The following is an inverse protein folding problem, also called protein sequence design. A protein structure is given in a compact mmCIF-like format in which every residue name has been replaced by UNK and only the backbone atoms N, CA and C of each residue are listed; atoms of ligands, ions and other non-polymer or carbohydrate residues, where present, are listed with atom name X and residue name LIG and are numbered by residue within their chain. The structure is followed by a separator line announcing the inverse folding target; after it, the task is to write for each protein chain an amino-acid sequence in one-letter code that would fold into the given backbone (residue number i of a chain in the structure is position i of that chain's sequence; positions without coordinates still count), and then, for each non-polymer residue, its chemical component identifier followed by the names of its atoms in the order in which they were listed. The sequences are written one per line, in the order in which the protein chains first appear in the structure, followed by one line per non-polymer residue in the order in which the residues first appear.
data_IF_826471787431
#
_entry.id   IF_826471787431
#
_cell.length_a   1.000
_cell.length_b   1.000
_cell.length_c   1.000
_cell.angle_alpha   90.00
_cell.angle_beta   90.00
_cell.angle_gamma   90.00
#
_symmetry.space_group_name_H-M   'P 1'
#
loop_
_entity.id
_entity.type
_entity.pdbx_description
1 polymer ?
#
# COMPACT_ATOMS: atom_id res chain seq x y z
N UNK A 1 -8.01 -16.08 4.32
CA UNK A 1 -8.46 -14.73 3.96
C UNK A 1 -8.41 -14.13 5.08
N UNK A 2 -9.78 -14.03 5.91
CA UNK A 2 -10.13 -13.15 7.23
C UNK A 2 -9.22 -12.95 7.74
N UNK A 3 -8.27 -13.99 8.40
CA UNK A 3 -7.49 -14.36 9.41
C UNK A 3 -5.82 -13.07 8.54
N UNK A 4 -5.74 -13.17 7.39
CA UNK A 4 -4.55 -12.59 6.54
C UNK A 4 -5.17 -11.06 6.84
N UNK A 5 -6.20 -10.48 6.34
CA UNK A 5 -6.81 -9.17 6.47
C UNK A 5 -6.10 -8.95 7.52
N UNK A 6 -6.52 -9.50 8.72
CA UNK A 6 -7.29 -9.02 9.63
C UNK A 6 -5.40 -8.93 10.51
N UNK A 7 -4.17 -9.57 10.80
CA UNK A 7 -2.92 -9.18 10.79
C UNK A 7 -2.64 -8.59 9.56
N UNK A 8 -2.83 -7.80 9.05
CA UNK A 8 -2.30 -6.93 8.09
C UNK A 8 -2.78 -5.82 8.54
N UNK A 9 -4.44 -5.53 8.92
CA UNK A 9 -4.59 -4.02 9.66
C UNK A 9 -4.18 -4.26 11.20
N UNK A 10 -3.82 -4.97 12.21
CA UNK A 10 -3.60 -4.84 13.37
C UNK A 10 -1.58 -4.82 13.24
N UNK A 11 -0.86 -4.91 12.08
CA UNK A 11 0.32 -4.43 11.53
C UNK A 11 0.07 -3.11 11.33
N UNK A 12 -0.63 -2.41 10.68
CA UNK A 12 -0.99 -0.91 10.01
C UNK A 12 -1.25 0.01 11.68
N UNK A 13 -2.06 -0.72 12.04
CA UNK A 13 -2.64 0.07 13.47
C UNK A 13 -1.36 0.38 14.11
N UNK A 14 -0.72 -0.62 14.35
CA UNK A 14 0.96 -0.48 15.55
C UNK A 14 2.13 0.34 14.67
N UNK A 15 1.88 0.21 13.31
CA UNK A 15 3.25 0.68 12.58
C UNK A 15 2.63 2.66 12.02
N UNK A 16 1.77 2.71 12.00
CA UNK A 16 1.36 3.74 11.26
C UNK A 16 0.41 4.56 12.52
N UNK A 17 0.76 6.11 11.91
CA UNK A 17 -0.51 6.77 12.84
C UNK A 17 -2.32 6.70 11.96
N UNK A 18 -3.35 7.06 12.66
CA UNK A 18 -4.35 6.55 11.86
C UNK A 18 -4.73 6.62 10.68
N UNK A 19 -4.23 7.86 10.68
CA UNK A 19 -4.74 8.62 9.13
C UNK A 19 -3.81 7.99 7.79
N UNK A 20 -2.81 7.67 8.09
CA UNK A 20 -1.91 6.37 7.21
C UNK A 20 -2.45 5.27 7.42
N UNK A 21 -2.91 4.54 8.56
CA UNK A 21 -3.70 3.40 8.59
C UNK A 21 -4.93 3.18 7.24
N UNK A 22 -5.37 4.55 7.31
CA UNK A 22 -7.22 4.72 6.79
C UNK A 22 -6.42 4.67 5.34
N UNK A 23 -5.32 5.69 4.52
CA UNK A 23 -4.94 5.40 3.09
C UNK A 23 -4.44 4.71 2.51
N UNK A 24 -3.71 3.43 2.99
CA UNK A 24 -3.40 2.35 3.16
C UNK A 24 -4.60 0.97 3.05
N UNK A 25 -5.52 1.54 3.50
CA UNK A 25 -6.95 0.22 3.75
C UNK A 25 -7.37 0.60 2.12
N UNK A 26 -7.52 1.77 2.50
CA UNK A 26 -8.35 2.31 1.26
C UNK A 26 -7.91 2.11 -0.46
N UNK A 27 -6.22 2.38 -0.15
CA UNK A 27 -5.88 1.79 -1.67
C UNK A 27 -5.72 0.51 -1.66
N UNK A 28 -5.65 -0.34 -0.85
CA UNK A 28 -5.90 -2.01 -0.35
C UNK A 28 -7.07 -2.62 -1.28
N UNK A 29 -8.30 -1.30 -0.98
CA UNK A 29 -9.58 -2.05 -0.76
C UNK A 29 -9.97 -2.09 -2.67
N UNK A 30 -8.99 -0.30 -3.01
CA UNK A 30 -9.23 -0.09 -4.73
C UNK A 30 -8.60 -1.26 -5.26
N UNK A 31 -7.22 -1.52 -4.93
CA UNK A 31 -6.35 -2.81 -6.00
C UNK A 31 -7.58 -4.33 -5.86
N UNK A 32 -8.21 -4.65 -5.12
CA UNK A 32 -8.78 -6.05 -4.64
C UNK A 32 -10.14 -5.72 -5.35
N UNK A 33 -10.73 -4.64 -5.37
CA UNK A 33 -11.53 -4.17 -6.07
C UNK A 33 -12.05 -3.83 -7.68
N UNK A 34 -10.29 -3.66 -8.07
CA UNK A 34 -10.14 -3.32 -9.62
C UNK A 34 -9.82 -4.16 -10.03
N UNK A 35 -8.69 -5.49 -9.69
CA UNK A 35 -8.75 -6.73 -9.80
C UNK A 35 -9.65 -7.16 -10.18
N UNK A 36 -10.42 -7.82 -8.99
CA UNK A 36 -11.43 -8.53 -9.32
C UNK A 36 -12.76 -7.76 -10.04
N UNK A 37 -13.09 -6.67 -10.57
CA UNK A 37 -13.85 -6.65 -11.66
C UNK A 37 -13.13 -6.16 -12.65
N UNK A 38 -12.04 -6.27 -12.82
CA UNK A 38 -11.68 -6.92 -14.23
C UNK A 38 -11.42 -8.37 -14.31
N UNK A 39 -11.31 -9.46 -13.42
CA UNK A 39 -11.67 -10.92 -13.41
C UNK A 39 -13.01 -10.94 -13.85
N UNK A 40 -13.96 -10.04 -13.23
CA UNK A 40 -14.82 -10.28 -13.56
C UNK A 40 -15.75 -10.36 -14.66
N UNK A 41 -15.59 -9.12 -15.52
CA UNK A 41 -15.27 -8.54 -16.55
C UNK A 41 -14.85 -9.82 -17.93
N UNK A 42 -13.79 -10.04 -17.57
CA UNK A 42 -13.39 -11.20 -18.39
C UNK A 42 -13.63 -12.53 -18.44
N UNK A 43 -14.75 -12.69 -17.60
CA UNK A 43 -14.95 -13.90 -16.86
C UNK A 43 -14.19 -14.92 -16.56
N UNK A 44 -13.37 -14.54 -16.45
CA UNK A 44 -12.20 -15.48 -15.12
C UNK A 44 -12.64 -16.33 -13.99
N UNK A 45 -13.15 -17.38 -14.01
CA UNK A 45 -13.16 -18.48 -12.93
C UNK A 45 -12.78 -17.38 -11.62
N UNK A 46 -12.97 -17.36 -10.82
CA UNK A 46 -12.71 -18.06 -9.06
C UNK A 46 -12.48 -18.75 -8.30
N UNK A 47 -11.16 -19.41 -8.43
CA UNK A 47 -10.82 -20.47 -8.17
C UNK A 47 -10.07 -19.96 -6.33
N UNK A 48 -9.34 -21.08 -5.84
CA UNK A 48 -8.44 -20.66 -4.59
C UNK A 48 -6.95 -20.64 -5.45
N UNK A 49 -6.79 -20.17 -6.59
CA UNK A 49 -5.50 -20.05 -6.99
C UNK A 49 -5.71 -18.59 -7.27
N UNK A 50 -7.13 -18.18 -7.78
CA UNK A 50 -7.32 -16.91 -7.71
C UNK A 50 -6.91 -16.04 -6.14
N UNK A 51 -8.03 -16.71 -5.67
CA UNK A 51 -7.78 -16.60 -4.01
C UNK A 51 -6.58 -16.01 -3.80
N UNK A 52 -5.65 -17.02 -4.20
CA UNK A 52 -4.17 -17.27 -3.32
C UNK A 52 -3.10 -16.15 -3.98
N UNK A 53 -4.16 -15.38 -5.33
CA UNK A 53 -3.50 -14.36 -6.10
C UNK A 53 -3.59 -13.25 -5.51
N UNK A 54 -4.80 -12.78 -4.83
CA UNK A 54 -5.42 -11.88 -4.17
C UNK A 54 -4.93 -11.76 -2.92
N UNK A 55 -4.47 -13.10 -2.35
CA UNK A 55 -3.78 -12.63 -1.03
C UNK A 55 -2.14 -12.13 -1.16
N UNK A 56 -1.50 -12.60 -2.27
CA UNK A 56 -0.36 -12.05 -3.02
C UNK A 56 -0.31 -10.67 -3.21
N UNK A 57 -1.15 -9.91 -3.71
CA UNK A 57 -1.80 -8.61 -4.22
C UNK A 57 -1.54 -7.48 -3.21
N UNK A 58 -2.65 -8.27 -1.78
CA UNK A 58 -2.35 -7.35 -0.69
C UNK A 58 -1.45 -7.13 -0.06
N UNK A 59 -0.40 -8.24 -0.03
CA UNK A 59 0.94 -7.93 0.77
C UNK A 59 1.84 -7.17 -0.26
N UNK A 60 1.91 -7.28 -1.65
CA UNK A 60 2.52 -6.36 -2.65
C UNK A 60 2.49 -5.30 -2.28
N UNK A 61 0.94 -4.69 -2.63
CA UNK A 61 0.61 -3.64 -2.80
C UNK A 61 1.28 -2.90 -1.40
N UNK A 62 0.44 -3.71 -0.42
CA UNK A 62 0.79 -2.46 1.11
C UNK A 62 2.07 -2.78 0.69
N UNK A 63 3.11 -3.74 0.96
CA UNK A 63 5.01 -3.32 0.94
C UNK A 63 5.21 -1.92 -0.11
N UNK A 64 4.84 -1.15 -1.19
CA UNK A 64 4.91 -0.20 -1.86
C UNK A 64 4.76 0.87 -1.39
N UNK A 65 2.89 0.99 -0.90
CA UNK A 65 2.41 1.60 0.17
C UNK A 65 3.07 2.19 1.31
N UNK A 66 3.88 0.99 2.18
CA UNK A 66 4.47 1.14 3.62
C UNK A 66 5.93 2.57 3.02
N UNK A 67 6.22 2.04 1.92
CA UNK A 67 7.44 2.64 1.45
C UNK A 67 7.90 4.21 1.34
N UNK A 68 6.18 4.40 0.52
CA UNK A 68 5.82 5.71 0.46
C UNK A 68 5.66 6.72 1.54
N UNK A 69 4.98 6.23 2.51
CA UNK A 69 4.44 6.39 3.48
C UNK A 69 5.83 6.66 4.81
N UNK A 70 6.36 5.35 5.05
CA UNK A 70 7.28 6.02 5.70
C UNK A 70 8.43 7.17 5.18
N UNK A 71 8.21 7.35 3.42
CA UNK A 71 9.03 8.48 2.85
C UNK A 71 8.30 9.70 3.80
N UNK A 72 7.21 9.50 2.55
CA UNK A 72 6.20 11.25 3.46
C UNK A 72 6.61 11.35 5.07
N UNK A 73 6.65 10.59 6.01
CA UNK A 73 6.73 10.85 7.35
C UNK A 73 8.51 11.23 7.84
N UNK A 74 9.00 10.67 7.15
CA UNK A 74 11.01 10.92 7.48
C UNK A 74 10.73 12.50 6.62
N UNK A 75 10.40 12.73 5.28
CA UNK A 75 10.56 13.91 4.57
C UNK A 75 9.50 15.16 5.55
N UNK A 76 8.15 15.15 6.33
CA UNK A 76 7.71 15.50 7.09
C UNK A 76 8.34 16.29 8.38
N UNK A 77 9.77 15.42 8.65
CA UNK A 77 10.49 16.18 9.82
C UNK A 77 11.65 16.85 8.83
N UNK A 78 12.14 16.63 8.05
CA UNK A 78 13.07 17.45 7.36
C UNK A 78 12.82 18.52 6.64
N UNK A 79 11.61 18.43 6.13
CA UNK A 79 10.55 19.46 5.41
C UNK A 79 10.10 20.40 6.25
N UNK A 80 10.39 21.18 7.43
CA UNK A 80 9.25 21.30 8.40
C UNK A 80 8.48 22.77 7.45
N UNK A 81 9.00 23.56 6.82
CA UNK A 81 8.33 24.32 5.64
C UNK A 81 7.77 23.76 4.70
N UNK A 82 7.31 22.71 4.48
CA UNK A 82 7.04 22.65 3.07
C UNK A 82 5.22 21.92 3.54
N UNK A 83 4.80 22.28 2.54
CA UNK A 83 3.16 21.62 2.88
C UNK A 83 3.03 20.27 2.49
N UNK A 84 1.80 19.56 3.24
CA UNK A 84 1.58 18.71 2.48
C UNK A 84 1.72 17.78 1.32
N UNK A 85 1.55 18.54 0.21
CA UNK A 85 1.28 18.42 -1.35
C UNK A 85 3.04 18.38 -1.64
N UNK A 86 3.72 19.60 -1.18
CA UNK A 86 5.04 19.39 -1.57
C UNK A 86 5.85 17.90 -0.96
N UNK A 87 5.57 18.32 0.08
CA UNK A 87 6.28 16.49 0.80
C UNK A 87 6.05 15.74 -0.07
N UNK A 88 4.74 15.32 -0.22
CA UNK A 88 4.00 14.22 -0.81
C UNK A 88 4.83 13.75 -2.03
N UNK A 89 4.58 14.99 -2.95
CA UNK A 89 5.34 15.03 -4.56
C UNK A 89 7.50 15.02 -4.29
N UNK A 90 7.85 15.65 -3.12
CA UNK A 90 9.35 14.79 -3.06
C UNK A 90 9.03 13.72 -2.43
N UNK A 91 8.64 12.96 -1.66
CA UNK A 91 8.63 11.74 -0.94
C UNK A 91 8.16 10.66 -2.01
N UNK A 92 7.04 11.13 -3.13
CA UNK A 92 7.04 10.02 -3.66
C UNK A 92 7.81 10.04 -4.94
N UNK A 93 8.71 11.12 -5.56
CA UNK A 93 9.93 11.07 -6.57
C UNK A 93 10.88 10.73 -5.50
N UNK A 94 11.07 10.06 -4.45
CA UNK A 94 12.30 9.62 -4.09
C UNK A 94 12.66 8.38 -4.29
N UNK A 95 10.93 7.58 -3.96
CA UNK A 95 10.56 6.25 -3.64
C UNK A 95 10.17 5.79 -5.29
N UNK A 96 10.14 6.81 -6.03
CA UNK A 96 9.23 6.27 -7.87
C UNK A 96 10.30 4.87 -8.46
N UNK A 97 11.94 5.54 -8.09
CA UNK A 97 12.53 4.56 -8.63
C UNK A 97 12.55 2.87 -8.22
N UNK A 98 12.46 2.94 -7.06
CA UNK A 98 12.45 1.24 -6.41
C UNK A 98 10.96 1.13 -6.59
N UNK A 99 9.98 1.58 -6.27
CA UNK A 99 8.97 1.48 -6.47
C UNK A 99 8.65 0.58 -8.14
N UNK A 100 9.04 1.46 -9.09
CA UNK A 100 8.97 0.56 -10.16
C UNK A 100 9.81 -0.26 -10.38
N UNK A 101 11.21 -0.12 -9.82
CA UNK A 101 11.90 -0.96 -10.51
C UNK A 101 11.43 -2.54 -9.68
N UNK A 102 10.76 -2.57 -8.34
CA UNK A 102 10.39 -3.90 -7.43
C UNK A 102 8.88 -4.46 -8.48
N UNK A 103 8.43 -3.41 -8.79
CA UNK A 103 7.23 -3.77 -9.84
C UNK A 103 7.76 -4.30 -11.28
N UNK A 104 8.42 -3.77 -11.57
CA UNK A 104 9.23 -4.34 -13.24
C UNK A 104 9.68 -5.60 -12.49
N UNK A 105 10.39 -5.88 -12.33
CA UNK A 105 11.04 -7.22 -11.44
C UNK A 105 9.97 -8.46 -11.14
N UNK A 106 9.13 -7.92 -10.28
CA UNK A 106 7.65 -8.62 -10.02
C UNK A 106 6.92 -9.27 -11.41
N UNK A 107 6.80 -8.21 -12.26
CA UNK A 107 5.98 -8.17 -13.86
C UNK A 107 6.81 -9.21 -14.54
N UNK A 108 8.19 -9.37 -14.83
CA UNK A 108 8.74 -10.27 -15.29
C UNK A 108 9.00 -11.72 -14.82
N UNK A 109 8.64 -11.90 -13.46
CA UNK A 109 8.60 -13.37 -12.85
C UNK A 109 6.61 -13.80 -13.41
N UNK A 110 6.14 -12.83 -12.68
CA UNK A 110 4.87 -13.30 -13.27
C UNK A 110 4.53 -13.46 -14.79
N UNK A 111 5.10 -12.80 -15.64
CA UNK A 111 4.83 -12.94 -16.91
C UNK A 111 5.50 -14.15 -17.48
N UNK A 112 6.63 -14.29 -17.10
CA UNK A 112 7.37 -15.76 -17.19
C UNK A 112 6.28 -17.10 -16.97
N UNK A 113 5.78 -16.72 -15.71
CA UNK A 113 4.76 -17.67 -14.69
C UNK A 113 3.48 -17.99 -15.45
N UNK A 114 3.19 -16.73 -16.56
CA UNK A 114 1.60 -16.85 -17.40
C UNK A 114 1.97 -17.68 -18.82
N UNK A 115 3.35 -17.26 -19.09
CA UNK A 115 3.88 -17.96 -20.68
C UNK A 115 3.89 -19.27 -19.88
N UNK A 116 4.31 -19.87 -18.83
CA UNK A 116 5.22 -21.23 -18.92
C UNK A 116 4.97 -21.93 -17.62
N UNK A 117 3.78 -21.49 -16.97
CA UNK A 117 2.47 -22.47 -15.81
C UNK A 117 1.69 -22.81 -16.07
N UNK A 118 1.23 -22.93 -17.40
CA UNK A 118 0.59 -23.73 -18.00
C UNK A 118 -1.02 -23.31 -16.91
N UNK A 119 -2.05 -24.35 -17.60
CA UNK A 119 -3.66 -23.64 -17.22
C UNK A 119 -4.07 -23.84 -16.00
N UNK A 120 -3.39 -24.82 -15.38
CA UNK A 120 -3.43 -24.08 -13.48
C UNK A 120 -3.10 -23.10 -13.44
N UNK A 121 -2.35 -22.47 -13.71
CA UNK A 121 -1.73 -21.01 -13.23
C UNK A 121 -2.28 -20.37 -13.84
N UNK A 122 -2.66 -20.00 -15.23
CA UNK A 122 -3.26 -18.58 -15.69
C UNK A 122 -3.71 -17.93 -15.29
N UNK A 123 -5.08 -18.19 -14.54
CA UNK A 123 -6.17 -17.37 -13.81
C UNK A 123 -5.45 -16.70 -12.72
N UNK A 124 -4.26 -17.50 -12.23
CA UNK A 124 -3.37 -16.44 -11.12
C UNK A 124 -2.31 -15.89 -11.66
N UNK A 125 -2.07 -16.15 -12.36
CA UNK A 125 -0.51 -15.47 -13.49
C UNK A 125 -1.60 -13.76 -13.93
N UNK A 126 -2.60 -13.94 -14.57
CA UNK A 126 -3.84 -12.83 -14.66
C UNK A 126 -4.08 -11.86 -13.59
N UNK A 127 -4.52 -12.91 -12.61
CA UNK A 127 -5.07 -12.16 -11.53
C UNK A 127 -3.90 -11.18 -10.79
N UNK A 128 -2.38 -11.88 -10.74
CA UNK A 128 -1.58 -10.87 -10.25
C UNK A 128 -0.98 -10.05 -11.01
N UNK A 129 -0.65 -10.11 -12.25
CA UNK A 129 -0.55 -9.37 -13.68
C UNK A 129 -1.33 -7.90 -13.21
N UNK A 130 -2.62 -7.76 -13.13
CA UNK A 130 -3.84 -6.98 -13.13
C UNK A 130 -3.15 -6.76 -11.08
N UNK A 131 -3.38 -7.41 -10.53
CA UNK A 131 -3.16 -6.59 -9.52
C UNK A 131 -1.89 -5.74 -8.65
N UNK A 132 -0.92 -6.41 -9.40
CA UNK A 132 0.73 -5.89 -9.88
C UNK A 132 1.16 -4.00 -10.05
N UNK A 133 -0.07 -4.48 -11.30
CA UNK A 133 -0.13 -3.18 -11.92
C UNK A 133 -1.17 -2.18 -11.00
N UNK A 134 -2.39 -2.24 -10.54
CA UNK A 134 -3.11 -1.63 -9.67
C UNK A 134 -2.27 -1.23 -8.13
N UNK A 135 -1.77 -1.92 -7.50
CA UNK A 135 -1.07 -1.65 -6.64
C UNK A 135 0.25 -0.73 -6.80
N UNK A 136 0.77 -0.69 -8.05
CA UNK A 136 2.14 -0.07 -8.26
C UNK A 136 1.61 1.58 -8.34
N UNK A 137 0.10 1.76 -9.05
CA UNK A 137 -0.17 3.08 -9.64
C UNK A 137 -1.06 3.60 -7.88
N UNK A 138 -1.44 2.99 -6.91
CA UNK A 138 -2.88 2.76 -6.28
C UNK A 138 -1.84 3.42 -5.32
N UNK A 139 -0.55 2.51 -4.96
CA UNK A 139 0.34 3.20 -3.32
C UNK A 139 0.53 4.52 -3.86
N UNK A 140 1.02 4.81 -5.08
CA UNK A 140 1.56 6.08 -5.64
C UNK A 140 0.64 7.19 -5.29
N UNK A 141 -0.28 7.53 -5.72
CA UNK A 141 -1.36 8.22 -5.81
C UNK A 141 -2.87 8.02 -4.98
N UNK A 142 -3.47 6.81 -4.94
CA UNK A 142 -4.71 6.49 -4.02
C UNK A 142 -4.27 6.86 -2.85
N UNK A 143 -3.49 5.87 -2.33
CA UNK A 143 -2.85 6.10 -1.25
C UNK A 143 -2.42 7.64 -0.76
N UNK A 144 -1.71 8.12 -1.16
CA UNK A 144 -1.16 9.67 -0.59
C UNK A 144 -2.86 10.72 -1.28
N UNK A 145 -3.48 10.50 -2.20
CA UNK A 145 -4.61 11.61 -2.20
C UNK A 145 -5.55 11.34 -0.65
N UNK A 146 -6.04 10.29 -0.08
CA UNK A 146 -6.59 9.97 1.05
C UNK A 146 -5.86 10.79 2.43
N UNK A 147 -4.26 11.02 2.36
CA UNK A 147 -3.53 11.66 3.23
C UNK A 147 -4.17 12.89 2.96
N UNK A 148 -4.18 13.63 1.83
CA UNK A 148 -4.53 15.11 1.55
C UNK A 148 -6.03 14.67 1.95
N UNK A 149 -6.75 14.25 1.51
CA UNK A 149 -8.45 14.54 1.76
C UNK A 149 -8.58 14.62 3.72
N UNK A 150 -7.43 13.85 3.98
CA UNK A 150 -7.92 13.68 5.83
C UNK A 150 -6.73 14.66 6.26
N UNK A 151 -6.59 15.76 5.54
CA UNK A 151 -5.99 17.24 6.03
C UNK A 151 -4.72 16.69 7.42
N UNK A 152 -3.74 15.80 6.69
CA UNK A 152 -2.51 15.15 7.26
C UNK A 152 -1.83 16.69 8.35
N UNK A 153 -1.55 16.62 9.17
CA UNK A 153 -0.91 17.90 10.14
C UNK A 153 0.18 17.94 10.15
N UNK A 154 1.12 18.58 10.30
CA UNK A 154 2.63 17.80 10.99
C UNK A 154 2.33 17.58 12.62
N UNK A 155 1.51 18.16 13.34
CA UNK A 155 1.12 17.93 14.85
C UNK A 155 0.54 16.22 14.59
N UNK A 156 -0.14 15.99 13.72
CA UNK A 156 -0.37 14.10 14.39
C UNK A 156 0.78 13.46 13.95
N UNK A 157 2.17 14.10 13.60
CA UNK A 157 3.48 12.98 13.26
C UNK A 157 4.44 13.32 14.58
N UNK A 158 4.05 13.90 15.40
CA UNK A 158 4.42 14.23 17.05
C UNK A 158 3.78 13.87 17.69
N UNK A 159 4.40 12.03 18.25
CA UNK A 159 3.94 11.53 19.48
C UNK A 159 3.31 12.39 20.37
N UNK A 160 2.33 12.47 20.80
CA UNK A 160 2.03 13.09 22.50
C UNK A 160 3.54 13.04 23.32
N UNK A 161 3.75 13.66 23.64
CA UNK A 161 4.83 14.21 24.87
C UNK A 161 3.96 13.51 25.94
N UNK A 162 4.26 12.26 26.40
CA UNK A 162 3.70 11.91 27.79
C UNK A 162 4.43 12.70 28.57
N UNK A 163 3.58 14.01 29.05
CA UNK A 163 4.06 14.82 30.60
C UNK A 163 4.08 13.59 31.39
N UNK A 164 5.56 13.19 31.65
CA UNK A 164 5.64 12.42 33.06
C UNK A 164 5.14 13.24 34.10
N UNK A 165 3.88 13.03 34.90
CA UNK A 165 3.49 13.91 35.61
C UNK A 165 4.96 13.43 36.65
N UNK A 166 5.36 15.45 36.81
CA UNK A 166 6.16 15.20 37.91
C UNK A 166 5.78 14.77 39.33
N UNK A 167 6.48 14.01 39.61
CA UNK A 167 6.05 13.55 40.92
C UNK A 167 6.23 14.36 41.97
N UNK A 168 5.35 15.50 41.97
CA UNK A 168 5.13 16.72 42.99
C UNK A 168 4.43 15.46 44.20
N UNK A 169 5.19 14.74 44.69
CA UNK A 169 5.34 14.16 46.20
C UNK A 169 6.04 14.97 47.01
N UNK A 170 5.42 15.72 48.52
CA UNK A 170 6.14 16.93 49.01
C UNK A 170 7.50 15.87 49.89
#
# INVERSE_FOLDING_TARGET
MLMALGGVLIYLAFRFQWKFAVGAIISLIHDVVVTMGILSFFQITFDLTVLAAVLAIIGYSLNDTIVVFDRVRENFRLLRKASLIENINISTTQTLLRTIATSVSTLLAIVALWVFGGDSLEGFSIALFIGVLAGTYSSIYIANVVLIWLNLTTEDLIPPVVVEKADDLP
#
